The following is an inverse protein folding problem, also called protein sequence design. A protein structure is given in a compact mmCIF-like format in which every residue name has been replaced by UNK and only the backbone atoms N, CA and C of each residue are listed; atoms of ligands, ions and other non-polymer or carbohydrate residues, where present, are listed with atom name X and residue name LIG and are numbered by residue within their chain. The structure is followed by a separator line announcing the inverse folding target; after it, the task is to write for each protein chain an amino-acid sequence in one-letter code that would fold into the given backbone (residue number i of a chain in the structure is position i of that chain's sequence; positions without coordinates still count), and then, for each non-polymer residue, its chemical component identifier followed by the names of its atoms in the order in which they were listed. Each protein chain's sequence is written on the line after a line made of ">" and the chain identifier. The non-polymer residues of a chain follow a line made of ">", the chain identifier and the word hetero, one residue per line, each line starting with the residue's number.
data_IF_874494335909
#
_entry.id   IF_874494335909
#
_cell.length_a   1.000
_cell.length_b   1.000
_cell.length_c   1.000
_cell.angle_alpha   90.00
_cell.angle_beta   90.00
_cell.angle_gamma   90.00
#
_symmetry.space_group_name_H-M   'P 1'
#
loop_
_entity.id
_entity.type
_entity.pdbx_description
1 polymer ?
#
# COMPACT_ATOMS: atom_id res chain seq x y z
N UNK A 1 4.47 -26.25 1.85
CA UNK A 1 4.44 -25.40 0.64
C UNK A 1 4.45 -24.45 1.09
N UNK A 2 5.54 -23.39 0.15
CA UNK A 2 6.18 -22.02 0.43
C UNK A 2 5.16 -21.30 -0.28
N UNK A 3 4.46 -19.94 0.67
CA UNK A 3 3.45 -19.18 0.55
C UNK A 3 3.70 -18.81 -1.45
N UNK A 4 3.03 -18.90 -2.03
CA UNK A 4 3.09 -18.12 -3.44
C UNK A 4 3.42 -16.71 -3.44
N UNK A 5 4.71 -16.07 -4.23
CA UNK A 5 4.77 -14.35 -3.89
C UNK A 5 3.86 -13.56 -5.16
N UNK A 6 3.23 -12.40 -4.65
CA UNK A 6 2.08 -12.16 -5.54
C UNK A 6 2.35 -10.70 -5.29
N UNK A 7 1.59 -10.24 -6.49
CA UNK A 7 1.84 -8.40 -6.45
C UNK A 7 0.43 -7.78 -5.44
N UNK A 8 1.77 -6.48 -5.21
CA UNK A 8 0.74 -5.73 -4.06
C UNK A 8 -0.57 -5.19 -4.69
N UNK A 9 -1.44 -5.90 -5.05
CA UNK A 9 -2.92 -5.68 -5.80
C UNK A 9 -4.34 -6.04 -5.02
N UNK A 10 -4.84 -4.58 -4.84
CA UNK A 10 -5.90 -4.68 -3.60
C UNK A 10 -6.84 -4.08 -4.54
N UNK A 11 -7.97 -4.45 -5.59
CA UNK A 11 -9.02 -4.79 -6.08
C UNK A 11 -10.05 -5.56 -6.03
N UNK A 12 -10.88 -5.36 -6.73
CA UNK A 12 -12.10 -5.89 -6.47
C UNK A 12 -12.20 -7.01 -8.14
N UNK A 13 -12.88 -8.44 -7.74
CA UNK A 13 -12.73 -9.44 -9.07
C UNK A 13 -13.02 -8.34 -10.18
N UNK A 14 -13.91 -7.59 -10.54
CA UNK A 14 -14.12 -6.46 -11.69
C UNK A 14 -12.94 -6.11 -12.35
N UNK A 15 -12.54 -5.19 -11.68
CA UNK A 15 -11.06 -4.24 -11.66
C UNK A 15 -10.02 -4.82 -11.79
N UNK A 16 -9.65 -6.18 -11.59
CA UNK A 16 -8.51 -7.22 -11.57
C UNK A 16 -7.86 -7.38 -12.31
N UNK A 17 -8.35 -7.38 -14.01
CA UNK A 17 -7.75 -7.62 -15.40
C UNK A 17 -7.14 -6.23 -15.31
N UNK A 18 -7.82 -5.06 -15.63
CA UNK A 18 -7.13 -3.42 -15.63
C UNK A 18 -6.28 -3.21 -14.54
N UNK A 19 -6.22 -3.97 -13.55
CA UNK A 19 -5.30 -3.70 -12.66
C UNK A 19 -3.90 -4.06 -12.95
N UNK A 20 -4.04 -5.51 -13.65
CA UNK A 20 -3.21 -6.27 -14.04
C UNK A 20 -2.05 -6.14 -14.81
N UNK A 21 -3.04 -4.75 -15.76
CA UNK A 21 -2.33 -4.39 -16.96
C UNK A 21 -1.57 -3.17 -16.68
N UNK A 22 -1.92 -2.36 -15.61
CA UNK A 22 -1.70 -1.39 -15.56
C UNK A 22 0.21 -1.41 -14.44
N UNK A 23 -0.34 -2.80 -13.72
CA UNK A 23 0.98 -3.46 -13.02
C UNK A 23 1.82 -3.63 -13.89
N UNK A 24 1.35 -4.51 -14.85
CA UNK A 24 2.48 -5.19 -15.73
C UNK A 24 3.58 -3.90 -16.50
N UNK A 25 2.83 -3.09 -17.12
CA UNK A 25 3.11 -1.66 -17.76
C UNK A 25 4.11 -0.83 -16.86
N UNK A 26 3.90 -0.74 -15.32
CA UNK A 26 4.75 -0.18 -14.80
C UNK A 26 6.15 -0.79 -14.82
N UNK A 27 5.96 -2.22 -14.36
CA UNK A 27 6.93 -3.18 -14.16
C UNK A 27 8.19 -2.87 -15.31
N UNK A 28 7.16 -2.78 -16.41
CA UNK A 28 7.98 -3.39 -17.91
C UNK A 28 8.89 -1.51 -17.80
N UNK A 29 8.46 -0.77 -17.98
CA UNK A 29 8.49 0.77 -18.23
C UNK A 29 10.25 0.77 -16.66
N UNK A 30 9.73 0.22 -15.46
CA UNK A 30 10.89 0.07 -14.66
C UNK A 30 12.30 -0.78 -15.29
N UNK A 31 11.89 -1.88 -15.60
CA UNK A 31 12.71 -2.78 -16.13
C UNK A 31 13.57 -1.86 -17.43
N UNK A 32 12.42 -1.85 -18.09
CA UNK A 32 13.55 -1.06 -19.56
C UNK A 32 14.07 0.22 -18.92
N UNK A 33 13.96 0.88 -17.69
CA UNK A 33 14.51 1.89 -17.68
C UNK A 33 16.20 1.34 -16.47
N UNK A 34 16.54 -0.37 -16.53
CA UNK A 34 17.35 -0.51 -15.87
C UNK A 34 17.71 -0.92 -14.52
N UNK A 35 16.45 -0.68 -14.26
CA UNK A 35 15.96 -1.12 -12.58
C UNK A 35 15.26 -2.69 -12.53
N UNK A 36 15.54 -2.83 -11.00
CA UNK A 36 14.74 -4.23 -11.16
C UNK A 36 13.36 -4.06 -9.98
N UNK A 37 12.70 -5.14 -10.62
CA UNK A 37 11.47 -5.23 -9.85
C UNK A 37 11.22 -6.79 -9.04
N UNK A 38 10.96 -6.83 -8.12
CA UNK A 38 10.93 -7.90 -6.94
C UNK A 38 9.12 -8.12 -5.85
N UNK A 39 9.19 -8.99 -5.40
CA UNK A 39 8.25 -9.26 -4.88
C UNK A 39 8.59 -10.39 -3.46
N UNK A 40 7.92 -9.85 -2.35
CA UNK A 40 7.83 -10.43 -1.29
C UNK A 40 6.76 -11.47 -0.86
N UNK A 41 7.47 -12.32 -0.60
CA UNK A 41 6.65 -13.37 -0.43
C UNK A 41 5.57 -12.90 1.26
N UNK A 42 6.07 -12.71 2.29
CA UNK A 42 5.26 -12.44 3.68
C UNK A 42 4.62 -11.58 3.39
N UNK A 43 4.84 -10.39 3.15
CA UNK A 43 4.10 -9.27 3.04
C UNK A 43 2.89 -8.79 1.57
N UNK A 44 2.85 -9.84 0.89
CA UNK A 44 2.79 -9.56 -0.38
C UNK A 44 3.09 -8.63 -1.07
N UNK A 45 4.15 -7.47 -1.03
CA UNK A 45 4.48 -6.20 -1.54
C UNK A 45 5.30 -6.57 -3.15
N UNK A 46 5.27 -5.34 -3.66
CA UNK A 46 5.89 -5.42 -4.94
C UNK A 46 6.91 -4.25 -4.44
N UNK A 47 8.23 -4.57 -4.91
CA UNK A 47 9.24 -3.31 -4.55
C UNK A 47 10.67 -3.11 -6.05
N UNK A 48 10.65 -2.08 -6.00
CA UNK A 48 11.46 -1.71 -7.09
C UNK A 48 12.47 -1.02 -6.67
N UNK A 49 13.69 -1.73 -7.02
CA UNK A 49 15.01 -0.88 -6.60
C UNK A 49 15.45 -0.07 -7.84
N UNK A 50 15.99 0.94 -7.06
CA UNK A 50 16.60 2.35 -7.56
C UNK A 50 17.32 2.65 -7.02
N UNK A 51 18.87 2.54 -7.54
CA UNK A 51 20.10 2.98 -6.74
C UNK A 51 20.32 2.40 -5.17
N UNK A 52 19.61 0.75 -5.23
CA UNK A 52 20.15 0.27 -3.79
C UNK A 52 18.72 0.50 -3.34
N UNK A 53 17.98 1.58 -3.25
CA UNK A 53 16.89 1.57 -2.32
C UNK A 53 15.81 0.69 -2.81
N UNK A 54 14.87 0.53 -1.67
CA UNK A 54 13.80 -0.50 -1.93
C UNK A 54 12.30 0.38 -2.05
N UNK A 55 11.23 0.99 -3.23
CA UNK A 55 10.17 1.55 -3.12
C UNK A 55 9.18 0.53 -3.42
N UNK A 56 8.38 0.14 -2.28
CA UNK A 56 7.17 0.08 -1.99
C UNK A 56 6.28 0.26 -3.05
N UNK A 57 5.61 -0.57 -4.14
CA UNK A 57 4.33 0.10 -4.66
C UNK A 57 3.11 -1.32 -5.16
N UNK A 58 2.09 -0.49 -5.38
CA UNK A 58 1.23 -1.47 -5.78
C UNK A 58 0.14 -0.43 -6.48
N UNK A 59 -0.95 -1.18 -6.64
CA UNK A 59 -2.41 -0.70 -7.39
C UNK A 59 -3.81 -1.46 -5.96
N UNK A 60 -4.28 -0.13 -5.56
CA UNK A 60 -5.63 0.22 -4.93
C UNK A 60 -6.41 0.45 -5.52
N UNK A 61 -7.70 -0.17 -5.11
CA UNK A 61 -9.10 0.46 -5.53
C UNK A 61 -9.56 1.50 -4.24
N UNK A 62 -9.92 2.26 -4.42
CA UNK A 62 -10.75 3.48 -4.05
C UNK A 62 -12.47 2.58 -3.47
N UNK A 63 -12.43 2.95 -2.27
CA UNK A 63 -13.81 2.10 -1.70
C UNK A 63 -15.09 3.62 -1.73
N UNK A 64 -15.92 3.83 -2.02
CA UNK A 64 -17.20 4.70 -2.34
C UNK A 64 -18.17 4.18 -0.96
N UNK A 65 -18.52 5.51 -0.19
CA UNK A 65 -19.40 5.01 1.02
C UNK A 65 -20.76 5.47 -0.28
N UNK A 66 -21.58 4.54 0.30
CA UNK A 66 -22.86 4.18 -0.68
C UNK A 66 -23.66 3.85 0.84
N UNK A 67 -24.42 5.48 0.51
CA UNK A 67 -25.55 5.45 2.38
C UNK A 67 -26.97 4.14 1.38
N UNK A 68 -27.51 3.70 2.99
CA UNK A 68 -28.35 2.74 2.38
C UNK A 68 -29.83 3.29 3.09
N UNK A 69 -30.66 2.39 2.32
CA UNK A 69 -32.06 3.15 3.12
C UNK A 69 -32.59 2.22 4.25
N UNK A 70 -31.95 0.79 4.66
CA UNK A 70 -31.81 0.54 5.49
C UNK A 70 -30.96 -0.75 6.10
N UNK A 71 -30.47 -1.19 6.84
CA UNK A 71 -29.59 -2.12 7.49
C UNK A 71 -29.65 -3.36 7.05
N UNK A 72 -28.59 -4.31 6.15
CA UNK A 72 -29.35 -5.61 5.54
C UNK A 72 -30.21 -6.44 6.84
N UNK A 73 -31.12 -6.97 6.54
CA UNK A 73 -32.12 -8.17 7.24
C UNK A 73 -30.69 -8.95 7.65
N UNK A 74 -30.75 -8.89 8.59
CA UNK A 74 -29.39 -9.87 9.72
C UNK A 74 -29.53 -9.62 10.61
N UNK A 75 -29.24 -10.59 11.48
CA UNK A 75 -29.62 -10.64 13.46
C UNK A 75 -28.53 -9.93 14.20
N UNK A 76 -28.97 -9.84 15.33
CA UNK A 76 -28.85 -8.90 16.37
C UNK A 76 -26.78 -9.13 16.36
N UNK A 77 -25.77 -8.59 15.79
CA UNK A 77 -24.36 -8.16 15.65
C UNK A 77 -23.69 -7.70 14.52
N UNK A 78 -24.32 -7.20 13.56
CA UNK A 78 -24.31 -6.18 12.82
C UNK A 78 -24.23 -5.11 12.73
N UNK A 79 -22.75 -4.98 13.16
CA UNK A 79 -22.52 -3.59 13.21
C UNK A 79 -22.80 -2.67 12.03
N UNK A 80 -23.60 -1.87 11.75
CA UNK A 80 -24.17 -1.15 10.57
C UNK A 80 -22.83 0.25 10.94
N UNK A 81 -22.06 0.06 9.55
CA UNK A 81 -21.32 1.09 9.31
C UNK A 81 -21.94 2.84 8.85
N UNK A 82 -22.05 3.43 10.03
CA UNK A 82 -23.19 4.55 10.36
C UNK A 82 -21.99 6.08 9.95
N UNK A 83 -22.43 7.09 8.79
CA UNK A 83 -21.82 8.43 8.98
C UNK A 83 -22.87 9.53 8.82
N UNK A 84 -22.65 10.13 9.93
CA UNK A 84 -23.52 11.40 10.35
C UNK A 84 -24.87 10.98 10.56
N UNK A 85 -25.06 9.50 11.19
CA UNK A 85 -25.86 8.98 11.62
C UNK A 85 -26.51 8.16 10.19
N UNK A 86 -26.34 7.99 9.07
CA UNK A 86 -27.25 7.27 8.21
C UNK A 86 -26.20 6.24 8.33
N UNK A 87 -26.73 5.05 7.66
CA UNK A 87 -26.23 3.70 7.46
C UNK A 87 -26.04 3.69 6.16
N UNK A 88 -24.03 2.84 5.93
CA UNK A 88 -23.49 3.47 4.90
C UNK A 88 -23.16 1.91 4.10
N UNK A 89 -22.66 1.54 3.28
CA UNK A 89 -22.13 0.15 3.02
C UNK A 89 -20.77 0.54 2.27
N UNK A 90 -19.96 -0.02 2.18
CA UNK A 90 -18.37 0.08 1.51
C UNK A 90 -18.31 -0.21 -0.10
N UNK A 91 -18.49 0.10 -0.57
CA UNK A 91 -18.44 -0.58 -2.13
C UNK A 91 -17.11 -0.07 -2.77
N UNK A 92 -16.52 -0.81 -3.95
CA UNK A 92 -15.41 -0.98 -5.00
C UNK A 92 -15.95 0.47 -5.77
N UNK A 93 -15.30 0.82 -6.15
CA UNK A 93 -15.17 2.53 -6.72
C UNK A 93 -15.07 2.32 -8.66
N UNK A 94 -14.18 1.18 -8.36
CA UNK A 94 -14.07 1.14 -10.17
C UNK A 94 -12.97 2.07 -10.29
N UNK A 95 -12.16 2.97 -9.46
CA UNK A 95 -11.34 4.04 -9.16
C UNK A 95 -9.84 3.27 -9.09
N UNK A 96 -9.35 3.25 -9.65
CA UNK A 96 -7.98 2.55 -9.22
C UNK A 96 -6.51 3.38 -9.22
N UNK A 97 -5.51 3.34 -7.90
CA UNK A 97 -4.80 4.08 -7.57
C UNK A 97 -3.43 3.57 -7.72
N UNK A 98 -2.42 4.11 -8.76
CA UNK A 98 -0.87 3.33 -7.92
C UNK A 98 -0.70 4.34 -6.47
N UNK A 99 -0.60 2.99 -5.55
CA UNK A 99 0.17 3.60 -4.64
C UNK A 99 1.59 3.50 -4.09
N UNK A 100 2.50 4.42 -3.40
CA UNK A 100 3.86 4.22 -3.15
C UNK A 100 3.73 4.44 -1.97
N UNK A 101 4.47 2.80 -1.07
CA UNK A 101 4.29 3.03 0.23
C UNK A 101 5.69 3.67 1.40
N UNK A 102 6.76 3.81 0.30
CA UNK A 102 8.42 3.93 0.71
C UNK A 102 8.19 4.87 -0.63
N UNK A 103 8.62 6.35 0.01
CA UNK A 103 9.32 7.49 -0.38
C UNK A 103 10.99 7.39 -0.93
N UNK A 104 10.90 7.32 -1.37
CA UNK A 104 12.37 7.75 -2.12
C UNK A 104 13.48 8.90 -1.51
N UNK A 105 14.62 7.71 -0.66
CA UNK A 105 15.64 8.78 0.52
C UNK A 105 14.76 8.76 1.85
N UNK A 106 13.74 8.10 2.33
CA UNK A 106 12.62 8.27 3.44
C UNK A 106 13.44 7.26 4.61
N UNK A 107 14.44 6.34 3.90
CA UNK A 107 15.25 5.53 5.44
C UNK A 107 16.71 6.48 5.08
N UNK A 108 16.76 7.90 4.37
CA UNK A 108 18.31 8.42 4.34
C UNK A 108 18.20 9.22 5.71
N UNK A 109 16.92 9.76 5.64
CA UNK A 109 16.32 10.92 7.30
C UNK A 109 16.10 9.89 8.37
N UNK A 110 16.34 8.31 8.46
CA UNK A 110 16.00 7.73 9.72
C UNK A 110 17.69 7.69 9.92
N UNK A 111 18.55 7.34 8.81
CA UNK A 111 20.03 6.94 9.48
C UNK A 111 20.67 8.60 10.27
N UNK A 112 20.03 9.77 9.58
CA UNK A 112 20.37 11.19 10.13
C UNK A 112 20.21 11.24 11.61
N UNK A 113 19.49 10.64 11.97
CA UNK A 113 18.43 11.17 13.51
C UNK A 113 19.67 10.02 14.42
N UNK A 114 20.53 9.40 14.08
CA UNK A 114 21.15 8.74 14.58
C UNK A 114 22.69 9.16 15.34
N UNK A 115 22.39 10.49 15.18
CA UNK A 115 23.95 10.93 15.18
C UNK A 115 23.48 12.32 16.31
N UNK A 116 22.53 12.06 17.20
CA UNK A 116 22.11 13.32 18.57
C UNK A 116 22.01 12.44 19.62
N UNK A 117 22.76 12.02 20.08
CA UNK A 117 23.54 11.88 21.63
C UNK A 117 24.55 10.96 22.22
N UNK A 118 25.65 11.66 22.16
CA UNK A 118 26.81 11.30 22.78
C UNK A 118 26.69 12.80 23.82
N UNK A 119 26.47 12.26 25.10
CA UNK A 119 26.65 12.96 26.55
C UNK A 119 28.15 13.36 26.45
N UNK A 120 28.50 14.85 26.09
CA UNK A 120 30.13 14.58 26.08
C UNK A 120 29.94 14.92 27.72
N UNK A 121 31.27 14.23 28.29
CA UNK A 121 31.24 14.38 29.76
C UNK A 121 31.73 15.82 30.41
N UNK A 122 31.15 15.82 30.85
CA UNK A 122 31.87 17.27 31.21
C UNK A 122 32.64 17.38 32.97
N UNK A 123 33.66 16.76 32.61
CA UNK A 123 35.11 16.77 33.56
C UNK A 123 36.28 17.23 32.64
N UNK A 124 37.12 17.83 32.63
CA UNK A 124 38.20 18.39 32.35
C UNK A 124 38.13 19.84 32.02
N UNK A 125 38.59 20.43 32.95
CA UNK A 125 38.91 22.60 33.29
C UNK A 125 37.84 23.24 33.18
#
# INVERSE_FOLDING_TARGET
>A
MAPESCLAIRVSKVSLDRALRIVAGLISIVEDAGFSVSVETREHLTFAKFHGEEIRFGVVEKIDRVEIAAPPEGGLLERVLTVAGKPVTLEPSGNLSITVWTAYGSDRKKRDRRYVFSPANPALF
#
